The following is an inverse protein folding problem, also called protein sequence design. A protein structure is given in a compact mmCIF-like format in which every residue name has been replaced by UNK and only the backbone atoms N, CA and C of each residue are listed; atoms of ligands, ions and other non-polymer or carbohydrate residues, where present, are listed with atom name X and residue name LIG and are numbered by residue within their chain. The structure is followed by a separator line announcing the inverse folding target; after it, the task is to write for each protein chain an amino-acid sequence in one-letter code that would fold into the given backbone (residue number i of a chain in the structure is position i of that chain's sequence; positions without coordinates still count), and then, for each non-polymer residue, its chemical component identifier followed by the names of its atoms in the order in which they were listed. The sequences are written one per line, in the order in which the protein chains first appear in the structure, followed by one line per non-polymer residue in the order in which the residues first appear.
data_IF_394909966014
#
_entry.id   IF_394909966014
#
_cell.length_a   1.000
_cell.length_b   1.000
_cell.length_c   1.000
_cell.angle_alpha   90.00
_cell.angle_beta   90.00
_cell.angle_gamma   90.00
#
_symmetry.space_group_name_H-M   'P 1'
#
loop_
_entity.id
_entity.type
_entity.pdbx_description
1 polymer ?
#
# COMPACT_ATOMS: atom_id res chain seq x y z
N UNK A 1 -58.64 -27.73 -10.79
CA UNK A 1 -59.42 -26.57 -11.58
C UNK A 1 -57.91 -25.11 -12.46
N UNK A 2 -57.87 -25.51 -13.38
CA UNK A 2 -56.85 -24.48 -14.22
C UNK A 2 -56.64 -25.35 -15.54
N UNK A 3 -57.07 -25.07 -16.61
CA UNK A 3 -58.11 -23.84 -17.27
C UNK A 3 -57.19 -23.52 -18.71
N UNK A 4 -57.85 -23.45 -19.68
CA UNK A 4 -57.60 -22.94 -21.02
C UNK A 4 -56.32 -22.94 -22.19
N UNK A 5 -56.87 -23.47 -22.96
CA UNK A 5 -55.75 -23.53 -24.10
C UNK A 5 -55.84 -22.31 -24.72
N UNK A 6 -54.73 -21.87 -25.54
CA UNK A 6 -54.69 -20.97 -27.34
C UNK A 6 -53.75 -21.41 -28.43
N UNK A 7 -54.15 -22.10 -28.73
CA UNK A 7 -53.10 -22.04 -30.57
C UNK A 7 -53.08 -21.45 -31.30
N UNK A 8 -52.77 -21.31 -32.29
CA UNK A 8 -51.21 -21.09 -33.04
C UNK A 8 -50.83 -19.72 -33.61
N UNK A 9 -49.55 -19.95 -34.02
CA UNK A 9 -49.61 -18.61 -34.66
C UNK A 9 -47.73 -18.40 -35.93
N UNK A 10 -47.63 -18.50 -36.80
CA UNK A 10 -46.75 -18.10 -38.13
C UNK A 10 -45.60 -19.21 -38.31
N UNK A 11 -46.07 -19.53 -39.61
CA UNK A 11 -44.99 -20.07 -40.36
C UNK A 11 -44.55 -18.70 -41.42
N UNK A 12 -43.14 -18.17 -40.69
CA UNK A 12 -42.44 -17.21 -41.17
C UNK A 12 -41.16 -17.89 -42.53
N UNK A 13 -41.49 -18.05 -43.49
CA UNK A 13 -40.29 -18.35 -44.67
C UNK A 13 -38.92 -17.33 -44.09
N UNK A 14 -38.11 -18.15 -43.62
CA UNK A 14 -36.30 -17.37 -43.68
C UNK A 14 -35.74 -17.95 -45.15
N UNK A 15 -35.71 -16.84 -45.86
CA UNK A 15 -35.00 -16.99 -46.76
C UNK A 15 -33.60 -17.65 -46.57
N UNK A 16 -33.07 -18.50 -47.31
CA UNK A 16 -31.65 -18.79 -47.59
C UNK A 16 -30.83 -17.62 -47.60
N UNK A 17 -29.64 -17.10 -47.10
CA UNK A 17 -28.66 -16.37 -47.30
C UNK A 17 -27.87 -16.90 -48.23
N UNK A 18 -27.86 -16.52 -49.35
CA UNK A 18 -26.87 -17.27 -50.57
C UNK A 18 -25.34 -16.86 -50.31
N UNK A 19 -24.49 -18.24 -50.31
CA UNK A 19 -23.07 -18.82 -49.98
C UNK A 19 -22.68 -17.40 -50.24
N UNK A 20 -21.81 -16.39 -49.77
CA UNK A 20 -21.05 -15.48 -49.85
C UNK A 20 -19.35 -16.26 -50.37
N UNK A 21 -18.80 -15.94 -51.60
CA UNK A 21 -17.60 -16.81 -51.88
C UNK A 21 -16.37 -15.93 -51.06
N UNK A 22 -16.09 -17.24 -50.45
CA UNK A 22 -14.95 -17.71 -49.37
C UNK A 22 -13.85 -16.79 -50.01
N UNK A 23 -13.43 -15.61 -49.04
CA UNK A 23 -12.43 -15.16 -49.21
C UNK A 23 -10.90 -15.93 -48.60
N UNK A 24 -9.65 -15.58 -50.14
CA UNK A 24 -8.67 -16.45 -49.64
C UNK A 24 -8.00 -15.79 -48.54
N UNK A 25 -7.88 -16.53 -46.96
CA UNK A 25 -6.84 -16.33 -45.91
C UNK A 25 -6.22 -15.76 -46.54
N UNK A 26 -5.37 -14.46 -45.89
CA UNK A 26 -3.63 -14.69 -45.99
C UNK A 26 -2.98 -15.05 -45.37
N UNK A 27 -2.10 -16.21 -46.24
CA UNK A 27 -1.22 -16.98 -46.27
C UNK A 27 -0.47 -16.49 -44.81
N UNK A 28 -0.66 -17.49 -43.79
CA UNK A 28 0.66 -16.80 -42.61
C UNK A 28 1.68 -17.18 -42.96
N UNK A 29 2.79 -15.65 -43.47
CA UNK A 29 4.05 -16.37 -43.44
C UNK A 29 4.67 -16.89 -42.09
N UNK A 30 4.98 -18.26 -42.52
CA UNK A 30 5.67 -18.37 -41.09
C UNK A 30 7.03 -18.16 -41.16
N UNK A 31 7.27 -17.28 -40.46
CA UNK A 31 8.34 -17.18 -40.32
C UNK A 31 9.37 -18.14 -39.79
N UNK A 32 10.31 -18.55 -40.18
CA UNK A 32 10.88 -19.57 -40.00
C UNK A 32 11.61 -19.32 -39.17
N UNK A 33 12.15 -20.12 -38.21
CA UNK A 33 12.69 -19.53 -36.91
C UNK A 33 13.96 -20.57 -36.75
N UNK A 34 14.84 -19.86 -37.29
CA UNK A 34 15.89 -20.32 -37.16
C UNK A 34 16.47 -21.59 -36.10
N UNK A 35 16.86 -22.53 -36.42
CA UNK A 35 16.27 -23.82 -35.14
C UNK A 35 17.48 -23.90 -35.13
N UNK A 36 18.72 -22.92 -35.50
CA UNK A 36 19.96 -23.14 -34.83
C UNK A 36 20.19 -22.15 -33.48
N UNK A 37 19.26 -21.03 -34.03
CA UNK A 37 19.83 -20.11 -33.42
C UNK A 37 18.83 -20.30 -31.62
N UNK A 38 17.43 -21.12 -32.20
CA UNK A 38 16.62 -21.80 -30.98
C UNK A 38 17.64 -22.86 -30.35
N UNK A 39 18.20 -23.17 -30.72
CA UNK A 39 19.44 -24.36 -29.94
C UNK A 39 20.24 -23.83 -29.19
N UNK A 40 21.07 -22.42 -29.97
CA UNK A 40 21.83 -21.87 -29.03
C UNK A 40 21.41 -21.13 -27.93
N UNK A 41 20.32 -20.34 -28.52
CA UNK A 41 19.82 -20.11 -27.02
C UNK A 41 19.04 -20.52 -25.92
N UNK A 42 19.04 -21.89 -26.55
CA UNK A 42 18.51 -23.05 -24.92
C UNK A 42 19.43 -23.72 -24.57
N UNK A 43 21.16 -24.06 -25.41
CA UNK A 43 22.16 -23.86 -24.74
C UNK A 43 23.11 -23.13 -23.97
N UNK A 44 22.82 -21.71 -23.89
CA UNK A 44 22.82 -20.45 -23.67
C UNK A 44 22.45 -20.64 -21.72
N UNK A 45 23.59 -21.07 -20.82
CA UNK A 45 23.21 -21.64 -19.45
C UNK A 45 22.21 -20.43 -18.98
N UNK A 46 20.85 -21.52 -18.73
CA UNK A 46 19.88 -20.43 -18.24
C UNK A 46 18.51 -20.45 -18.56
N UNK A 47 18.26 -21.25 -19.61
CA UNK A 47 17.20 -21.61 -20.38
C UNK A 47 16.26 -22.25 -19.22
N UNK A 48 15.20 -21.77 -18.39
CA UNK A 48 13.86 -22.36 -17.94
C UNK A 48 15.09 -21.72 -16.54
N UNK A 49 15.73 -21.45 -16.08
CA UNK A 49 16.19 -20.64 -14.89
C UNK A 49 15.87 -19.53 -14.39
N UNK A 50 14.32 -18.65 -13.62
CA UNK A 50 14.71 -17.64 -13.55
C UNK A 50 15.71 -17.00 -12.91
N UNK A 51 15.87 -15.82 -13.40
CA UNK A 51 17.10 -14.31 -12.71
C UNK A 51 17.67 -14.84 -11.42
N UNK A 52 18.92 -14.94 -10.93
CA UNK A 52 18.88 -14.90 -9.55
C UNK A 52 18.48 -14.01 -8.28
N UNK A 53 18.03 -12.72 -8.96
CA UNK A 53 17.24 -11.77 -7.91
C UNK A 53 16.24 -12.46 -7.57
N UNK A 54 15.14 -12.97 -8.54
CA UNK A 54 14.24 -14.21 -7.97
C UNK A 54 14.59 -14.90 -6.87
N UNK A 55 15.54 -15.65 -6.77
CA UNK A 55 15.75 -16.47 -5.72
C UNK A 55 16.12 -15.70 -4.20
N UNK A 56 16.62 -14.30 -4.71
CA UNK A 56 16.74 -13.67 -3.55
C UNK A 56 15.56 -12.92 -3.00
N UNK A 57 14.28 -12.59 -4.11
CA UNK A 57 13.54 -12.40 -3.57
C UNK A 57 12.01 -13.31 -2.97
N UNK A 58 12.41 -14.42 -3.49
CA UNK A 58 11.93 -15.76 -2.33
C UNK A 58 12.47 -16.08 -1.46
N UNK A 59 13.59 -16.04 -0.84
CA UNK A 59 14.07 -15.94 0.35
C UNK A 59 13.41 -14.97 1.32
N UNK A 60 13.62 -13.43 0.71
CA UNK A 60 12.85 -12.50 1.61
C UNK A 60 11.00 -12.51 1.90
N UNK A 61 10.77 -13.41 0.63
CA UNK A 61 9.19 -13.51 0.99
C UNK A 61 8.64 -14.77 2.07
N UNK A 62 9.56 -15.49 2.07
CA UNK A 62 9.60 -16.91 2.66
C UNK A 62 10.01 -16.08 4.09
N UNK A 63 11.31 -15.73 4.79
CA UNK A 63 11.41 -14.78 6.00
C UNK A 63 10.19 -13.73 6.12
N UNK A 64 9.40 -13.46 5.16
CA UNK A 64 7.98 -12.35 5.50
C UNK A 64 7.40 -13.38 6.51
N UNK A 65 6.80 -14.23 5.44
CA UNK A 65 6.08 -15.35 5.54
C UNK A 65 5.76 -15.68 6.97
N UNK A 66 7.40 -16.70 7.43
CA UNK A 66 7.59 -17.24 8.49
C UNK A 66 7.41 -15.84 9.72
N UNK A 67 7.86 -14.53 9.22
CA UNK A 67 7.38 -14.09 10.64
C UNK A 67 5.91 -13.41 10.82
N UNK A 68 4.41 -13.43 9.90
CA UNK A 68 3.26 -13.41 9.65
C UNK A 68 3.09 -14.28 10.19
N UNK A 69 3.30 -15.60 10.04
CA UNK A 69 3.09 -16.75 10.78
C UNK A 69 3.50 -16.73 12.35
N UNK A 70 4.29 -16.02 12.49
CA UNK A 70 4.76 -15.99 13.96
C UNK A 70 3.95 -14.86 14.93
N UNK A 71 3.33 -14.36 14.17
CA UNK A 71 2.56 -12.74 14.91
C UNK A 71 1.31 -13.30 15.88
N UNK A 72 0.88 -14.36 15.31
CA UNK A 72 -0.47 -15.34 16.07
C UNK A 72 0.32 -15.90 17.57
N UNK A 73 1.07 -16.38 16.99
CA UNK A 73 2.10 -17.33 18.55
C UNK A 73 2.42 -16.00 19.22
N UNK A 74 3.19 -15.19 18.68
CA UNK A 74 3.69 -13.82 19.76
C UNK A 74 2.56 -13.34 20.42
N UNK A 75 1.54 -13.19 19.82
CA UNK A 75 0.54 -12.45 20.17
C UNK A 75 -0.36 -13.05 21.42
N UNK A 76 -0.43 -14.58 20.77
CA UNK A 76 -0.59 -15.85 21.87
C UNK A 76 0.05 -15.79 23.09
N UNK A 77 1.36 -15.66 23.27
CA UNK A 77 1.74 -15.88 24.67
C UNK A 77 2.03 -14.30 24.80
N UNK A 78 1.59 -13.33 24.33
CA UNK A 78 1.12 -12.07 25.20
C UNK A 78 -0.71 -12.36 25.86
N UNK A 79 -1.00 -12.86 25.23
CA UNK A 79 -2.70 -13.68 25.85
C UNK A 79 -2.74 -14.61 27.31
N UNK A 80 -1.62 -15.60 27.09
CA UNK A 80 -1.57 -16.87 27.69
C UNK A 80 -1.09 -16.13 29.06
N UNK A 81 -0.36 -14.77 29.16
CA UNK A 81 -0.34 -14.10 30.25
C UNK A 81 -1.22 -12.86 30.84
N UNK A 82 -2.58 -13.35 30.64
CA UNK A 82 -3.17 -12.66 30.95
C UNK A 82 -3.72 -11.15 30.90
N UNK A 83 -2.52 -10.70 29.75
CA UNK A 83 -1.96 -8.94 29.54
C UNK A 83 -2.63 -8.64 28.48
N UNK A 84 -3.84 -8.54 28.48
CA UNK A 84 -4.66 -6.97 27.83
C UNK A 84 -3.68 -6.07 28.00
N UNK A 85 -2.62 -5.13 27.66
CA UNK A 85 -2.17 -3.80 28.67
C UNK A 85 -3.26 -3.11 29.17
N UNK A 86 -3.53 -2.63 30.50
CA UNK A 86 -4.21 -1.80 30.96
C UNK A 86 -4.08 -0.67 30.56
N UNK A 87 -5.35 -0.57 29.88
CA UNK A 87 -5.73 0.94 29.07
C UNK A 87 -6.75 1.67 29.33
N UNK A 88 -5.84 2.92 30.20
CA UNK A 88 -6.51 3.87 31.21
C UNK A 88 -6.70 5.24 30.17
N UNK A 89 -7.90 5.89 30.40
CA UNK A 89 -8.49 7.35 29.79
C UNK A 89 -6.95 8.09 30.01
N UNK A 90 -6.41 9.11 29.17
CA UNK A 90 -6.21 10.79 29.76
C UNK A 90 -6.79 11.46 30.44
N UNK A 91 -6.14 11.39 31.90
CA UNK A 91 -7.18 12.40 32.69
C UNK A 91 -7.00 14.03 31.97
N UNK A 92 -7.93 14.98 31.86
CA UNK A 92 -7.37 16.62 31.68
C UNK A 92 -6.69 16.94 32.00
N UNK A 93 -6.24 16.44 33.64
CA UNK A 93 -5.02 17.08 33.74
C UNK A 93 -4.05 17.26 33.26
N UNK A 94 -3.49 15.72 32.72
CA UNK A 94 -2.51 15.51 32.41
C UNK A 94 -3.16 15.92 30.73
N UNK A 95 -3.84 15.65 30.17
CA UNK A 95 -4.16 16.16 28.55
C UNK A 95 -3.71 17.82 28.50
N UNK A 96 -4.20 18.41 29.34
CA UNK A 96 -3.34 20.19 29.46
C UNK A 96 -2.15 19.94 29.92
N UNK A 97 -1.21 19.28 30.44
CA UNK A 97 0.11 19.05 31.08
C UNK A 97 0.71 19.22 29.23
N UNK A 98 0.04 17.88 28.59
CA UNK A 98 0.91 17.64 27.73
C UNK A 98 0.79 18.84 26.21
N UNK A 99 -0.67 19.05 26.28
CA UNK A 99 -0.54 20.28 25.34
C UNK A 99 0.12 21.63 25.66
N UNK A 100 0.16 21.88 27.57
CA UNK A 100 1.16 22.88 27.39
C UNK A 100 2.50 22.59 27.09
N UNK A 101 3.24 21.59 26.62
CA UNK A 101 4.05 21.19 26.76
C UNK A 101 4.59 21.10 24.94
N UNK A 102 3.38 20.85 24.45
CA UNK A 102 3.69 20.56 22.86
C UNK A 102 3.68 21.99 22.67
N UNK A 103 2.83 22.62 22.93
CA UNK A 103 2.78 24.45 23.30
C UNK A 103 3.87 25.31 23.35
N UNK A 104 4.64 24.69 24.42
CA UNK A 104 5.69 25.62 24.68
C UNK A 104 7.40 24.99 23.77
N UNK A 105 7.05 23.75 23.32
CA UNK A 105 8.24 23.10 22.13
C UNK A 105 7.70 23.85 20.84
N UNK A 106 6.26 23.86 20.64
CA UNK A 106 6.67 24.71 19.31
C UNK A 106 6.90 25.72 19.56
N UNK A 107 6.82 26.63 20.28
CA UNK A 107 6.71 27.94 20.35
C UNK A 107 8.71 27.93 19.87
N UNK A 108 9.60 27.11 21.34
CA UNK A 108 10.83 27.43 21.03
C UNK A 108 10.96 26.79 19.81
N UNK A 109 10.60 26.05 19.22
CA UNK A 109 11.05 25.98 17.88
C UNK A 109 10.97 26.71 16.39
N UNK A 110 10.14 27.50 16.87
CA UNK A 110 9.58 28.73 16.06
C UNK A 110 10.30 30.03 15.85
N UNK A 111 10.74 29.98 17.57
CA UNK A 111 11.90 31.37 17.61
C UNK A 111 13.46 30.51 17.34
N UNK A 112 13.66 29.62 17.20
CA UNK A 112 14.56 28.41 16.49
C UNK A 112 14.74 28.87 15.21
N UNK A 113 13.50 28.84 14.46
CA UNK A 113 13.22 28.88 13.24
C UNK A 113 13.24 30.04 12.62
N UNK A 114 12.89 31.33 12.90
CA UNK A 114 13.14 32.47 13.16
C UNK A 114 14.29 33.04 13.40
N UNK A 115 15.38 32.69 14.07
CA UNK A 115 16.69 33.21 14.89
C UNK A 115 17.58 32.97 13.58
N UNK A 116 17.51 31.45 13.22
CA UNK A 116 17.84 30.54 12.06
C UNK A 116 18.31 31.34 10.42
N UNK A 117 17.11 31.71 10.27
CA UNK A 117 16.22 32.62 8.93
C UNK A 117 17.06 33.95 9.05
N UNK A 118 17.28 34.40 10.09
CA UNK A 118 17.90 35.93 10.83
C UNK A 118 19.39 35.40 9.97
N UNK A 119 20.19 34.48 10.62
CA UNK A 119 21.46 33.71 10.66
C UNK A 119 21.73 34.56 9.01
N UNK A 120 21.64 34.39 7.89
CA UNK A 120 21.78 34.45 6.79
C UNK A 120 20.71 34.63 5.71
N UNK A 121 20.81 35.81 4.78
CA UNK A 121 20.17 36.13 3.70
C UNK A 121 20.13 35.35 2.72
N UNK A 122 20.50 34.51 2.23
CA UNK A 122 20.92 33.39 0.80
C UNK A 122 19.74 32.59 0.82
N UNK A 123 18.89 32.63 -0.30
CA UNK A 123 18.01 31.77 -0.31
C UNK A 123 17.81 30.05 -0.39
N UNK A 124 19.47 29.77 -0.39
CA UNK A 124 19.72 28.26 -0.17
C UNK A 124 19.64 27.85 1.47
N UNK A 125 20.10 29.16 2.21
CA UNK A 125 20.28 28.48 3.42
C UNK A 125 18.63 28.66 3.74
N UNK A 126 17.85 29.80 3.86
CA UNK A 126 16.73 30.00 4.37
C UNK A 126 15.59 28.69 3.57
N UNK A 127 15.82 27.66 2.63
CA UNK A 127 15.52 26.42 2.09
C UNK A 127 15.82 25.57 2.81
N UNK A 128 16.97 24.90 3.05
CA UNK A 128 17.36 24.38 4.32
C UNK A 128 17.08 24.36 6.04
N UNK A 129 16.81 25.68 6.29
CA UNK A 129 16.08 25.98 7.05
C UNK A 129 14.43 25.33 7.58
N UNK A 130 14.07 26.13 6.68
CA UNK A 130 12.71 25.25 6.23
C UNK A 130 12.25 23.83 5.96
N UNK A 131 13.18 23.35 5.26
CA UNK A 131 13.27 21.62 5.48
C UNK A 131 13.46 20.93 6.77
N UNK A 132 14.65 21.65 7.25
CA UNK A 132 14.17 21.25 8.52
C UNK A 132 13.46 21.26 9.68
N UNK A 133 12.54 22.53 9.84
CA UNK A 133 11.85 23.07 11.11
C UNK A 133 10.28 22.83 10.34
N UNK A 134 10.01 23.23 9.45
CA UNK A 134 8.79 23.04 8.68
C UNK A 134 8.54 21.55 9.22
N UNK A 135 8.60 20.64 9.33
CA UNK A 135 8.29 18.94 9.23
C UNK A 135 8.00 18.95 10.48
N UNK A 136 8.75 19.17 11.67
CA UNK A 136 8.46 19.75 13.26
C UNK A 136 7.90 19.96 13.80
N UNK A 137 7.60 21.62 13.07
CA UNK A 137 6.37 22.22 13.41
C UNK A 137 5.27 21.26 13.25
N UNK A 138 5.03 21.10 11.91
CA UNK A 138 3.49 20.27 11.23
C UNK A 138 3.21 19.17 11.98
N UNK A 139 4.44 18.20 12.91
CA UNK A 139 4.14 17.41 13.29
C UNK A 139 3.94 17.95 14.73
N UNK A 140 4.29 19.01 15.10
CA UNK A 140 3.03 19.09 16.66
C UNK A 140 1.92 19.82 16.20
N UNK A 141 1.75 20.33 15.40
CA UNK A 141 0.47 21.05 15.17
C UNK A 141 -0.39 19.74 14.95
N UNK A 142 -0.51 18.39 14.25
CA UNK A 142 -1.00 17.53 14.07
C UNK A 142 -1.06 17.01 15.53
N UNK A 143 -0.12 16.77 16.29
CA UNK A 143 0.07 16.20 17.60
C UNK A 143 -1.20 16.70 18.72
N UNK A 144 -1.13 18.77 18.35
CA UNK A 144 -1.74 19.07 18.80
C UNK A 144 -3.28 18.92 18.59
N UNK A 145 -3.50 18.72 17.63
CA UNK A 145 -4.72 18.76 17.20
C UNK A 145 -5.59 17.28 17.30
N UNK A 146 -4.76 16.34 17.33
CA UNK A 146 -5.13 15.13 17.65
C UNK A 146 -5.19 15.33 19.50
N UNK A 147 -4.80 15.73 20.27
CA UNK A 147 -4.90 15.87 21.48
C UNK A 147 -6.29 16.77 21.93
N UNK A 148 -6.78 17.52 20.87
CA UNK A 148 -8.01 17.77 21.00
C UNK A 148 -9.11 16.99 21.15
N UNK A 149 -9.04 15.27 20.54
CA UNK A 149 -9.98 14.43 20.93
C UNK A 149 -10.63 14.13 21.94
N UNK A 150 -11.80 13.89 22.23
CA UNK A 150 -12.66 13.98 23.29
C UNK A 150 -12.49 13.01 24.16
N UNK A 151 -11.35 11.59 23.85
CA UNK A 151 -11.43 10.80 24.72
C UNK A 151 -9.78 9.89 24.18
N UNK A 152 -8.99 9.97 24.96
CA UNK A 152 -7.55 9.55 24.44
C UNK A 152 -7.19 8.37 25.04
N UNK A 153 -6.86 7.68 25.26
CA UNK A 153 -6.56 5.73 25.56
C UNK A 153 -4.96 5.84 25.57
N UNK A 154 -4.04 5.83 26.48
CA UNK A 154 -3.31 5.17 27.20
C UNK A 154 -2.78 3.96 28.01
N UNK A 155 -1.64 3.48 27.44
CA UNK A 155 -1.24 1.82 28.33
C UNK A 155 -0.91 2.36 29.26
N UNK A 156 -1.86 1.73 30.65
CA UNK A 156 -1.34 1.62 32.16
C UNK A 156 0.23 1.07 31.45
N UNK A 157 1.44 1.55 32.24
CA UNK A 157 2.58 0.92 33.04
C UNK A 157 2.11 0.60 34.35
N UNK A 158 1.72 -1.03 34.20
CA UNK A 158 1.35 -1.62 35.71
C UNK A 158 2.30 -2.49 36.41
#
# INVERSE_FOLDING_TARGET
MAGSAVAPDAEAAAAQPAAAPARPAPAAKTIAVATGEVRAYVKRSGFGRGPPYLQDIIGILEDEQEYIEALPSLDAVVEESGGKRPVRLLTDAEKSGLLQGLGAKRDQMAKCFEADLELHEEEAWKRRVRERYLPEIEQIDKDIAQMNQKYIFVASDG
#
